data_IF_990283202145
#
_entry.id   IF_990283202145
#
_cell.length_a   1.000
_cell.length_b   1.000
_cell.length_c   1.000
_cell.angle_alpha   90.00
_cell.angle_beta   90.00
_cell.angle_gamma   90.00
#
_symmetry.space_group_name_H-M   'P 1'
#
loop_
_entity.id
_entity.type
_entity.pdbx_description
1 polymer ?
#
# COMPACT_ATOMS: atom_id res chain seq x y z
N UNK A 1 16.47 13.64 -19.24
CA UNK A 1 15.91 12.06 -19.13
C UNK A 1 14.51 12.00 -18.82
N UNK A 2 13.64 11.76 -20.31
CA UNK A 2 12.23 11.85 -19.59
C UNK A 2 11.56 9.86 -18.75
N UNK A 3 11.31 9.99 -17.96
CA UNK A 3 11.07 8.69 -16.89
C UNK A 3 9.97 8.57 -17.31
N UNK A 4 9.08 7.66 -17.95
CA UNK A 4 8.04 6.54 -18.53
C UNK A 4 7.78 6.77 -17.16
N UNK A 5 6.04 6.23 -17.02
CA UNK A 5 5.84 5.30 -15.76
C UNK A 5 5.18 4.00 -17.07
N UNK A 6 4.62 2.79 -15.81
CA UNK A 6 4.75 2.29 -15.84
C UNK A 6 3.01 1.78 -14.96
N UNK A 7 2.52 1.17 -15.85
CA UNK A 7 1.21 0.66 -15.16
C UNK A 7 1.45 -0.61 -14.53
N UNK A 8 1.57 -1.53 -13.35
CA UNK A 8 2.13 -3.08 -13.59
C UNK A 8 0.44 -3.61 -13.24
N UNK A 9 -0.11 -5.03 -13.57
CA UNK A 9 -1.01 -5.53 -13.24
C UNK A 9 -0.67 -5.91 -11.78
N UNK A 10 -1.45 -5.55 -10.35
CA UNK A 10 -1.46 -6.35 -9.43
C UNK A 10 -1.65 -8.01 -8.99
N UNK A 11 -3.27 -7.51 -9.22
CA UNK A 11 -4.48 -8.22 -8.85
C UNK A 11 -5.43 -8.26 -9.22
N UNK A 12 -6.89 -9.35 -9.33
CA UNK A 12 -8.13 -8.91 -9.22
C UNK A 12 -8.52 -8.31 -8.71
N UNK A 13 -9.69 -7.47 -8.70
CA UNK A 13 -9.87 -6.69 -7.66
C UNK A 13 -11.10 -7.26 -6.48
N UNK A 14 -11.30 -8.51 -6.81
CA UNK A 14 -11.96 -9.42 -5.69
C UNK A 14 -10.72 -10.25 -4.65
N UNK A 15 -9.88 -10.67 -5.13
CA UNK A 15 -8.88 -10.43 -3.91
C UNK A 15 -8.48 -9.37 -3.03
N UNK A 16 -8.49 -8.22 -2.84
CA UNK A 16 -8.60 -7.31 -1.90
C UNK A 16 -10.00 -6.46 -1.98
N UNK A 17 -10.57 -6.87 -1.01
CA UNK A 17 -12.21 -6.71 -0.59
C UNK A 17 -11.75 -5.88 0.55
N UNK A 18 -12.85 -5.27 0.85
CA UNK A 18 -12.86 -4.02 1.58
C UNK A 18 -12.77 -4.08 3.23
N UNK A 19 -11.43 -3.93 3.48
CA UNK A 19 -10.58 -3.65 4.85
C UNK A 19 -9.97 -4.94 5.05
N UNK A 20 -9.31 -5.05 3.58
CA UNK A 20 -8.41 -6.63 3.44
C UNK A 20 -7.03 -5.57 2.58
N UNK A 21 -5.94 -6.09 3.28
CA UNK A 21 -4.77 -6.03 2.83
C UNK A 21 -4.10 -6.89 1.87
N UNK A 22 -3.20 -6.25 0.90
CA UNK A 22 -2.51 -7.57 0.17
C UNK A 22 -1.12 -7.38 -0.67
N UNK A 23 -0.16 -7.62 -0.36
CA UNK A 23 0.99 -7.46 -0.64
C UNK A 23 1.74 -8.09 -2.04
N UNK A 24 2.30 -7.47 -3.27
CA UNK A 24 2.24 -7.97 -3.94
C UNK A 24 3.90 -7.46 -4.60
N UNK A 25 4.56 -8.41 -5.36
CA UNK A 25 6.37 -8.35 -5.58
C UNK A 25 5.89 -7.92 -7.32
N UNK A 26 7.12 -7.27 -7.91
CA UNK A 26 6.53 -7.07 -8.73
C UNK A 26 8.19 -6.31 -9.49
N UNK A 27 9.00 -7.02 -9.76
CA UNK A 27 10.60 -7.03 -10.22
C UNK A 27 11.01 -7.04 -8.53
N UNK A 28 11.77 -5.45 -8.53
CA UNK A 28 12.35 -5.32 -7.06
C UNK A 28 11.36 -4.56 -6.25
N UNK A 29 10.26 -4.08 -6.69
CA UNK A 29 9.37 -4.01 -5.88
C UNK A 29 8.25 -4.42 -5.26
N UNK A 30 8.37 -4.00 -3.71
CA UNK A 30 7.56 -4.37 -3.19
C UNK A 30 6.20 -3.67 -2.80
N UNK A 31 5.03 -3.96 -2.89
CA UNK A 31 3.82 -3.35 -2.79
C UNK A 31 2.36 -3.68 -2.36
N UNK A 32 2.00 -2.79 -1.39
CA UNK A 32 0.96 -2.92 -0.79
C UNK A 32 -0.30 -2.30 -1.03
N UNK A 33 -1.46 -3.49 -1.71
CA UNK A 33 -2.65 -3.18 -2.18
C UNK A 33 -3.44 -2.74 -0.61
N UNK A 34 -4.69 -1.44 -0.44
CA UNK A 34 -4.96 -1.95 0.56
C UNK A 34 -6.58 -0.94 0.23
N UNK A 35 -7.63 -1.93 0.88
CA UNK A 35 -9.26 -1.58 0.05
C UNK A 35 -9.68 -0.87 1.83
N UNK A 36 -9.80 0.28 1.76
CA UNK A 36 -10.32 1.63 2.76
C UNK A 36 -11.88 1.83 2.11
N UNK A 37 -12.41 1.00 3.20
CA UNK A 37 -13.96 1.07 2.72
C UNK A 37 -14.14 1.64 0.97
N UNK A 38 -13.70 0.85 0.76
CA UNK A 38 -13.75 0.62 -1.01
C UNK A 38 -13.18 1.06 -1.84
N UNK A 39 -12.00 2.15 -1.50
CA UNK A 39 -10.96 2.73 -2.05
C UNK A 39 -10.04 1.83 -2.10
N UNK A 40 -9.38 1.60 -3.40
CA UNK A 40 -7.89 1.14 -3.41
C UNK A 40 -7.10 1.85 -3.27
N UNK A 41 -5.98 1.83 -2.79
CA UNK A 41 -4.61 2.31 -2.11
C UNK A 41 -3.57 1.77 -2.50
N UNK A 42 -2.16 2.29 -2.95
CA UNK A 42 -0.82 1.44 -2.75
C UNK A 42 -0.02 2.32 -2.31
N UNK A 43 0.70 1.29 -1.66
CA UNK A 43 2.23 2.25 -1.28
C UNK A 43 3.32 0.92 -1.03
N UNK A 44 4.73 1.48 -0.36
CA UNK A 44 5.43 0.46 0.24
C UNK A 44 4.91 -0.34 0.64
N UNK A 45 4.82 -1.45 0.46
CA UNK A 45 4.83 -3.06 1.54
C UNK A 45 5.68 -3.08 2.55
N UNK A 46 6.82 -2.49 2.80
CA UNK A 46 7.93 -2.57 4.11
C UNK A 46 7.62 -1.37 4.79
N UNK A 47 7.33 -1.76 5.79
CA UNK A 47 7.39 -0.14 7.16
C UNK A 47 8.71 0.70 6.81
N UNK A 48 8.87 1.74 6.97
CA UNK A 48 10.03 2.78 7.20
C UNK A 48 10.89 2.67 8.09
N UNK A 49 10.19 1.91 9.17
CA UNK A 49 10.75 2.16 10.36
C UNK A 49 11.62 0.85 10.85
N UNK A 50 10.72 -0.11 10.17
CA UNK A 50 11.12 -1.95 10.22
C UNK A 50 11.12 -2.57 9.28
N UNK A 51 11.59 -3.36 9.14
CA UNK A 51 11.50 -4.42 8.17
C UNK A 51 10.24 -5.08 8.06
N UNK A 52 8.96 -4.51 8.81
CA UNK A 52 7.92 -5.38 8.89
C UNK A 52 7.13 -5.19 7.52
N UNK A 53 6.41 -6.00 7.24
CA UNK A 53 5.27 -6.83 6.10
C UNK A 53 3.99 -6.21 6.74
N UNK A 54 3.64 -4.72 6.20
CA UNK A 54 2.49 -4.35 5.96
C UNK A 54 1.23 -5.27 5.61
N UNK A 55 1.43 -5.96 5.08
CA UNK A 55 0.01 -6.70 5.03
C UNK A 55 -0.34 -7.81 5.66
N UNK A 56 0.40 -7.93 6.89
CA UNK A 56 0.21 -8.91 7.93
C UNK A 56 0.04 -7.70 8.96
N UNK A 57 -0.03 -6.66 8.72
CA UNK A 57 -0.73 -5.55 9.94
C UNK A 57 -2.45 -5.22 9.94
N UNK A 58 -2.24 -4.22 10.24
CA UNK A 58 -3.89 -3.89 10.57
C UNK A 58 -4.55 -2.68 9.52
N UNK A 59 -5.73 -3.14 9.28
CA UNK A 59 -6.39 -1.55 8.15
C UNK A 59 -7.30 -0.81 9.12
N UNK A 60 -7.20 0.50 9.42
CA UNK A 60 -8.81 0.86 9.98
C UNK A 60 -8.75 2.55 9.20
N UNK A 61 -9.36 2.73 9.74
CA UNK A 61 -10.08 4.18 8.99
C UNK A 61 -8.76 5.11 9.00
N UNK A 62 -7.55 5.18 10.29
CA UNK A 62 -6.69 6.02 10.16
C UNK A 62 -5.47 5.72 9.10
N UNK A 63 -5.27 4.53 8.54
CA UNK A 63 -4.30 3.88 7.84
C UNK A 63 -4.76 2.99 8.13
N UNK A 64 -2.92 2.10 7.57
CA UNK A 64 -2.28 0.75 7.85
C UNK A 64 -1.63 0.65 9.26
N UNK A 65 -1.83 0.05 9.87
CA UNK A 65 -0.43 -0.08 11.41
C UNK A 65 0.34 -1.20 11.03
N UNK A 66 1.44 -0.67 11.50
CA UNK A 66 2.70 -1.89 11.06
C UNK A 66 2.59 -2.57 12.56
N UNK A 67 2.26 -4.04 12.28
CA UNK A 67 2.57 -5.00 13.33
C UNK A 67 3.16 -5.18 14.28
N UNK A 68 4.83 -4.63 14.03
CA UNK A 68 5.58 -4.57 15.05
C UNK A 68 6.04 -3.59 16.08
N UNK A 69 5.73 -2.13 15.77
CA UNK A 69 5.46 -0.63 16.57
C UNK A 69 4.61 0.14 16.89
N UNK A 70 3.22 -0.79 15.69
CA UNK A 70 2.09 -0.29 16.19
C UNK A 70 1.90 1.32 15.26
N UNK A 71 2.76 1.89 14.23
CA UNK A 71 2.65 3.03 13.46
C UNK A 71 1.80 2.96 12.77
N UNK A 72 1.04 3.98 12.33
CA UNK A 72 0.17 4.11 11.45
C UNK A 72 0.36 4.63 10.17
N UNK A 73 0.04 4.01 9.28
CA UNK A 73 0.57 5.40 8.05
C UNK A 73 -0.71 6.02 7.37
N UNK A 74 -1.15 7.00 6.73
CA UNK A 74 -2.26 7.61 5.74
C UNK A 74 -1.59 6.85 4.89
N UNK A 75 -3.03 6.30 4.47
CA UNK A 75 -2.92 5.53 2.89
C UNK A 75 -2.58 6.52 1.60
N UNK A 76 -3.08 8.01 2.16
CA UNK A 76 -3.29 8.91 0.76
C UNK A 76 -2.11 9.78 0.88
N UNK A 77 -1.28 9.85 1.55
CA UNK A 77 0.16 9.86 1.57
C UNK A 77 1.29 9.55 2.28
N UNK A 78 1.02 8.80 2.94
CA UNK A 78 2.29 7.44 3.27
C UNK A 78 2.30 8.04 4.65
N UNK A 79 2.06 9.13 5.10
CA UNK A 79 2.56 9.98 6.16
C UNK A 79 2.85 8.88 7.67
N UNK A 80 3.59 8.54 8.48
CA UNK A 80 3.38 8.09 9.44
C UNK A 80 2.30 9.29 10.30
N UNK A 81 1.34 8.64 11.27
CA UNK A 81 0.45 9.61 12.15
C UNK A 81 1.25 9.17 13.51
N UNK A 82 1.66 8.74 13.80
CA UNK A 82 2.31 8.31 15.22
C UNK A 82 3.73 7.89 14.75
N UNK A 83 4.79 8.22 16.25
CA UNK A 83 6.03 7.54 16.38
C UNK A 83 5.59 5.88 16.64
N UNK A 84 7.12 4.87 16.56
CA UNK A 84 7.81 5.61 16.08
C UNK A 84 8.46 5.63 14.54
N UNK A 85 7.63 5.25 13.60
CA UNK A 85 7.97 5.85 12.16
C UNK A 85 7.88 7.37 11.99
N UNK A 86 8.89 7.83 11.16
CA UNK A 86 9.11 9.11 11.09
C UNK A 86 8.70 9.28 9.54
N UNK A 87 9.13 8.55 8.64
CA UNK A 87 9.62 8.46 7.17
C UNK A 87 8.30 8.13 6.90
N UNK A 88 7.63 9.07 5.63
CA UNK A 88 6.69 8.56 5.08
C UNK A 88 6.98 7.10 4.13
N UNK A 89 5.93 6.24 4.24
CA UNK A 89 5.83 5.14 2.83
C UNK A 89 5.67 6.04 1.60
N UNK A 90 6.60 5.55 0.87
CA UNK A 90 5.98 5.61 -1.33
C UNK A 90 4.92 5.79 -1.27
N UNK A 91 3.63 6.24 -1.98
CA UNK A 91 2.60 6.26 -1.94
C UNK A 91 2.54 5.62 -3.90
N UNK A 92 1.58 5.03 -4.41
CA UNK A 92 1.43 4.94 -6.18
C UNK A 92 0.32 5.12 -6.46
N UNK A 93 -0.24 5.64 -7.57
CA UNK A 93 -1.24 5.83 -8.84
C UNK A 93 -1.79 4.67 -8.43
N UNK A 94 -3.21 4.22 -8.72
CA UNK A 94 -4.13 3.25 -8.80
C UNK A 94 -5.47 3.04 -9.95
N UNK A 95 -5.33 2.54 -10.55
CA UNK A 95 -6.41 2.21 -11.37
C UNK A 95 -7.24 1.26 -11.40
N UNK A 96 -8.35 0.87 -11.93
CA UNK A 96 -8.86 0.08 -11.86
C UNK A 96 -10.00 -0.28 -12.75
N UNK A 97 -9.23 -1.56 -14.12
CA UNK A 97 -9.96 -1.46 -15.14
C UNK A 97 -10.73 -2.68 -15.67
N UNK A 98 -11.80 -3.32 -15.96
CA UNK A 98 -12.33 -4.40 -16.24
C UNK A 98 -12.17 -5.65 -14.52
N UNK A 99 -12.46 -5.04 -13.68
CA UNK A 99 -12.32 -5.62 -12.30
C UNK A 99 -10.66 -5.97 -11.67
N UNK A 100 -9.48 -5.59 -12.78
CA UNK A 100 -8.28 -6.16 -12.51
C UNK A 100 -7.76 -4.56 -11.83
N UNK A 101 -6.94 -4.72 -11.08
CA UNK A 101 -6.39 -3.47 -10.12
C UNK A 101 -4.59 -3.20 -10.50
N UNK A 102 -4.42 -2.15 -11.14
CA UNK A 102 -3.31 -1.75 -11.42
C UNK A 102 -2.44 -0.49 -11.01
N UNK A 103 -1.04 -1.03 -10.89
CA UNK A 103 -0.42 0.13 -9.98
C UNK A 103 0.29 0.65 -11.40
N UNK A 104 0.66 2.29 -10.93
CA UNK A 104 2.17 3.06 -11.72
C UNK A 104 3.15 3.22 -11.10
N UNK A 105 4.31 2.39 -11.49
CA UNK A 105 5.56 2.71 -10.21
C UNK A 105 6.82 3.47 -11.51
#
# INVERSE_FOLDING_TARGET
>A
MIRLSQWIKACSLDQVKEGQLFGFHSDDKKILLANQKGKIFATDLICTHADADLSTGFLSDEGVRCPLHLSVFNLQDGKPQNLPAEIPLKTYNVKIEQDEIYVEV
#
